data_IF_734661711069
#
_entry.id   IF_734661711069
#
_cell.length_a   1.000
_cell.length_b   1.000
_cell.length_c   1.000
_cell.angle_alpha   90.00
_cell.angle_beta   90.00
_cell.angle_gamma   90.00
#
_symmetry.space_group_name_H-M   'P 1'
#
loop_
_entity.id
_entity.type
_entity.pdbx_description
1 polymer ?
#
# COMPACT_ATOMS: atom_id res chain seq x y z
N UNK A 1 12.47 15.18 -8.75
CA UNK A 1 12.25 13.97 -9.84
C UNK A 1 11.42 13.22 -9.00
N UNK A 2 10.18 13.37 -9.38
CA UNK A 2 8.83 13.18 -8.72
C UNK A 2 9.46 11.41 -7.95
N UNK A 3 8.56 10.90 -6.83
CA UNK A 3 8.90 9.33 -6.52
C UNK A 3 7.73 9.10 -5.80
N UNK A 4 7.44 8.05 -6.32
CA UNK A 4 5.79 7.54 -5.13
C UNK A 4 6.42 6.71 -4.16
N UNK A 5 5.88 6.89 -3.17
CA UNK A 5 6.52 6.16 -1.86
C UNK A 5 6.14 4.81 -1.57
N UNK A 6 6.30 3.52 -1.05
CA UNK A 6 5.90 2.53 -0.55
C UNK A 6 5.58 2.32 0.25
N UNK A 7 5.07 3.50 1.08
CA UNK A 7 4.64 3.89 2.61
C UNK A 7 5.28 3.05 3.69
N UNK A 8 6.71 2.78 3.36
CA UNK A 8 8.01 2.06 4.40
C UNK A 8 8.71 3.54 4.75
N UNK A 9 8.46 4.32 5.71
CA UNK A 9 9.80 5.54 5.74
C UNK A 9 11.22 5.42 5.42
N UNK A 10 11.48 4.36 6.80
CA UNK A 10 12.64 3.40 6.60
C UNK A 10 13.34 2.84 4.92
N UNK A 11 12.36 2.02 4.36
CA UNK A 11 12.86 2.06 3.06
C UNK A 11 12.92 3.65 2.05
N UNK A 12 11.56 4.16 1.75
CA UNK A 12 11.32 5.27 1.07
C UNK A 12 12.43 6.19 1.36
N UNK A 13 12.86 6.53 2.48
CA UNK A 13 14.47 7.35 2.69
C UNK A 13 15.38 6.77 2.62
N UNK A 14 15.96 5.76 2.50
CA UNK A 14 16.44 5.10 1.98
C UNK A 14 16.96 4.90 0.93
N UNK A 15 16.18 4.72 0.00
CA UNK A 15 16.20 4.70 -1.71
C UNK A 15 15.35 6.05 -2.32
N UNK A 16 15.03 7.08 -1.32
CA UNK A 16 14.98 8.42 -1.39
C UNK A 16 13.92 8.73 -2.03
N UNK A 17 12.79 8.47 -1.69
CA UNK A 17 11.62 8.80 -1.66
C UNK A 17 10.41 7.73 -2.33
N UNK A 18 11.15 7.03 -2.94
CA UNK A 18 10.20 5.50 -3.53
C UNK A 18 10.19 5.34 -4.87
N UNK A 19 9.96 4.60 -5.47
CA UNK A 19 9.82 4.55 -7.15
C UNK A 19 9.75 5.67 -7.90
N UNK A 20 10.26 5.84 -8.66
CA UNK A 20 9.58 6.86 -9.81
C UNK A 20 8.35 6.16 -10.97
N UNK A 21 7.79 7.24 -11.17
CA UNK A 21 6.87 7.50 -11.48
C UNK A 21 6.43 6.63 -13.06
N UNK A 22 5.80 6.06 -13.33
CA UNK A 22 5.91 4.66 -14.81
C UNK A 22 6.74 4.13 -14.57
N UNK A 23 7.47 3.55 -13.23
CA UNK A 23 7.83 2.40 -13.01
C UNK A 23 7.17 1.32 -12.96
N UNK A 24 7.47 0.05 -13.42
CA UNK A 24 7.06 -1.40 -12.55
C UNK A 24 8.08 -2.01 -11.57
N UNK A 25 7.21 -2.09 -10.20
CA UNK A 25 8.52 -2.51 -9.64
C UNK A 25 8.15 -4.29 -9.54
N UNK A 26 8.86 -4.92 -9.29
CA UNK A 26 8.71 -6.61 -8.84
C UNK A 26 8.94 -6.62 -6.84
N UNK A 27 8.10 -7.11 -6.63
CA UNK A 27 8.35 -7.63 -5.20
C UNK A 27 8.15 -9.29 -5.47
N UNK A 28 10.20 -9.19 -4.77
CA UNK A 28 10.15 -11.18 -4.89
C UNK A 28 10.60 -11.07 -3.49
N UNK A 29 9.79 -12.19 -2.87
CA UNK A 29 9.85 -12.83 -1.27
C UNK A 29 9.48 -14.29 -1.53
N UNK A 30 10.20 -15.08 -0.60
CA UNK A 30 10.04 -16.16 -0.05
C UNK A 30 9.00 -16.24 0.90
N UNK A 31 8.29 -17.54 0.97
CA UNK A 31 7.48 -17.55 1.86
C UNK A 31 7.85 -17.19 3.53
N UNK A 32 7.09 -16.35 4.30
CA UNK A 32 7.62 -15.90 5.42
C UNK A 32 8.17 -14.43 5.17
N UNK A 33 9.07 -14.16 4.20
CA UNK A 33 9.88 -12.94 4.21
C UNK A 33 9.14 -11.74 3.94
N UNK A 34 7.38 -11.72 4.66
CA UNK A 34 6.56 -10.27 4.61
C UNK A 34 6.10 -9.29 3.18
N UNK A 35 6.38 -10.53 2.18
CA UNK A 35 5.73 -10.04 0.94
C UNK A 35 4.80 -9.31 1.07
N UNK A 36 3.31 -10.13 1.47
CA UNK A 36 2.04 -9.29 1.59
C UNK A 36 1.94 -8.56 2.68
N UNK A 37 2.49 -8.37 3.66
CA UNK A 37 2.44 -7.62 4.91
C UNK A 37 3.11 -6.12 4.19
N UNK A 38 3.91 -6.17 2.99
CA UNK A 38 5.03 -5.07 2.60
C UNK A 38 3.60 -4.89 1.12
N UNK A 39 2.72 -5.40 0.53
CA UNK A 39 1.84 -4.78 -0.08
C UNK A 39 0.84 -4.00 0.76
N UNK A 40 0.36 -4.76 1.80
CA UNK A 40 -0.68 -4.27 2.36
C UNK A 40 -0.31 -3.14 3.01
N UNK A 41 1.36 -2.46 3.38
CA UNK A 41 1.42 -1.56 4.29
C UNK A 41 1.67 -0.24 3.10
N UNK A 42 2.33 -0.85 2.21
CA UNK A 42 2.24 -0.20 0.94
C UNK A 42 0.96 0.73 0.22
N UNK A 43 -0.37 -0.23 0.24
CA UNK A 43 -1.85 0.25 0.07
C UNK A 43 -2.08 0.97 1.05
N UNK A 44 -2.48 0.54 2.37
CA UNK A 44 -2.74 1.32 3.33
C UNK A 44 -1.97 2.65 3.75
N UNK A 45 -1.28 2.82 4.00
CA UNK A 45 0.18 3.79 4.33
C UNK A 45 0.07 5.13 2.58
N UNK A 46 -0.12 4.70 1.43
CA UNK A 46 -0.35 5.48 0.42
C UNK A 46 -2.30 5.83 0.28
N UNK A 47 -2.52 5.02 0.89
CA UNK A 47 -4.58 5.41 0.65
C UNK A 47 -4.53 6.23 2.46
N UNK A 48 -4.02 6.31 3.70
CA UNK A 48 -4.43 6.96 4.65
C UNK A 48 -3.93 8.46 4.52
N UNK A 49 -2.67 8.66 3.28
CA UNK A 49 -2.08 10.06 3.08
C UNK A 49 -2.95 11.12 2.63
N UNK A 50 -4.32 10.78 1.97
CA UNK A 50 -5.36 11.42 1.60
C UNK A 50 -6.51 11.25 2.49
N UNK A 51 -6.85 10.00 3.48
CA UNK A 51 -8.14 9.61 4.41
C UNK A 51 -7.40 10.17 5.56
N UNK A 52 -6.24 10.04 6.09
CA UNK A 52 -6.47 10.73 7.36
C UNK A 52 -4.56 11.28 7.70
N UNK A 53 -4.89 12.59 7.01
CA UNK A 53 -3.21 12.86 6.38
C UNK A 53 -2.50 13.34 8.21
N UNK A 54 -3.40 13.45 9.29
CA UNK A 54 -2.93 13.69 10.95
C UNK A 54 -2.81 12.48 11.42
N UNK A 55 -3.17 11.45 11.13
CA UNK A 55 -2.67 9.81 11.17
C UNK A 55 -1.50 9.52 10.78
N UNK A 56 -1.42 9.73 9.12
CA UNK A 56 -0.80 9.62 7.96
C UNK A 56 0.99 10.58 8.83
N UNK A 57 0.58 11.42 9.56
CA UNK A 57 2.21 12.00 9.84
C UNK A 57 2.32 11.33 11.28
N UNK A 58 1.44 11.09 11.79
CA UNK A 58 2.03 10.43 13.25
C UNK A 58 2.59 8.93 12.94
N UNK A 59 2.33 8.19 12.13
CA UNK A 59 2.45 6.77 11.65
C UNK A 59 4.00 6.56 10.88
N UNK A 60 4.15 7.73 9.75
CA UNK A 60 4.80 8.03 8.59
C UNK A 60 5.84 9.38 8.92
N UNK A 61 5.20 10.36 9.30
CA UNK A 61 5.84 11.67 9.63
C UNK A 61 6.12 12.06 7.95
N UNK A 62 6.88 12.89 7.90
CA UNK A 62 7.30 13.75 6.55
C UNK A 62 7.87 12.81 5.62
N UNK A 63 7.44 13.29 4.02
CA UNK A 63 7.62 12.56 2.76
C UNK A 63 9.11 12.98 2.71
N UNK A 64 9.54 12.75 1.96
CA UNK A 64 10.70 12.59 1.24
C UNK A 64 10.90 13.78 0.43
N UNK A 65 11.29 14.93 0.22
CA UNK A 65 11.42 16.22 -0.85
C UNK A 65 11.09 16.17 -2.28
N UNK A 66 11.81 14.68 -2.61
CA UNK A 66 11.51 14.08 -3.85
C UNK A 66 10.24 13.33 -4.35
N UNK A 67 9.53 12.94 -3.52
CA UNK A 67 8.13 12.30 -3.48
C UNK A 67 7.06 12.89 -3.04
N UNK A 68 5.73 12.59 -3.35
CA UNK A 68 4.62 12.84 -3.72
C UNK A 68 3.77 11.75 -3.24
N UNK A 69 2.78 11.50 -2.35
CA UNK A 69 1.76 10.68 -1.89
C UNK A 69 1.27 10.21 -3.60
N UNK A 70 0.36 9.39 -4.11
CA UNK A 70 -0.37 8.91 -5.36
C UNK A 70 -2.07 9.81 -5.15
N UNK A 71 -2.25 10.49 -6.12
CA UNK A 71 -3.50 10.63 -6.47
C UNK A 71 -4.50 9.45 -6.11
N UNK A 72 -4.33 8.47 -6.37
CA UNK A 72 -5.26 7.27 -6.37
C UNK A 72 -4.09 5.84 -5.67
N UNK A 73 -4.92 4.99 -4.97
CA UNK A 73 -4.43 3.72 -4.85
C UNK A 73 -5.30 2.27 -5.49
N UNK A 74 -4.96 1.53 -5.97
CA UNK A 74 -5.25 0.51 -6.66
C UNK A 74 -5.10 -1.01 -6.32
N UNK A 75 -5.12 -1.49 -5.86
CA UNK A 75 -5.45 -3.13 -4.95
C UNK A 75 -5.76 -4.12 -6.19
N UNK A 76 -4.93 -4.71 -6.86
CA UNK A 76 -5.42 -6.23 -8.05
C UNK A 76 -5.01 -7.15 -7.29
N UNK A 77 -5.82 -8.08 -7.16
CA UNK A 77 -5.74 -9.93 -6.08
C UNK A 77 -6.29 -10.46 -7.16
N UNK A 78 -5.62 -11.49 -7.34
CA UNK A 78 -6.47 -12.58 -8.67
C UNK A 78 -6.44 -13.68 -7.92
N UNK A 79 -6.51 -14.09 -6.67
CA UNK A 79 -6.63 -15.51 -5.78
C UNK A 79 -7.27 -14.58 -4.57
N UNK A 80 -7.93 -13.62 -4.50
CA UNK A 80 -8.65 -13.11 -2.64
C UNK A 80 -9.57 -11.98 -3.16
N UNK A 81 -10.41 -12.16 -2.79
CA UNK A 81 -11.47 -10.96 -2.69
C UNK A 81 -11.49 -9.67 -1.63
N UNK A 82 -11.84 -8.65 -2.28
CA UNK A 82 -11.50 -7.29 -1.58
C UNK A 82 -11.86 -8.08 -0.38
N UNK A 83 -12.87 -7.64 0.75
CA UNK A 83 -13.43 -8.48 2.19
C UNK A 83 -12.19 -9.13 2.64
N UNK A 84 -11.65 -10.10 1.87
CA UNK A 84 -10.36 -10.94 2.48
C UNK A 84 -9.43 -10.11 2.64
N UNK A 85 -8.82 -9.29 1.36
CA UNK A 85 -7.86 -8.54 1.46
C UNK A 85 -7.82 -7.84 2.89
N UNK A 86 -8.71 -6.87 2.84
CA UNK A 86 -9.24 -5.83 4.17
C UNK A 86 -9.19 -6.46 5.49
N UNK A 87 -9.98 -7.78 5.37
CA UNK A 87 -9.95 -8.59 7.06
C UNK A 87 -8.29 -8.65 7.29
N UNK A 88 -7.25 -9.25 6.00
CA UNK A 88 -6.10 -9.43 6.63
C UNK A 88 -5.35 -8.36 6.82
N UNK A 89 -5.80 -7.14 6.16
CA UNK A 89 -5.32 -5.99 6.90
C UNK A 89 -5.65 -5.49 8.23
N UNK A 90 -6.51 -5.70 8.40
CA UNK A 90 -6.96 -5.22 10.06
C UNK A 90 -6.17 -6.65 10.76
N UNK A 91 -6.22 -7.41 10.36
CA UNK A 91 -5.75 -8.51 11.21
C UNK A 91 -3.92 -8.00 11.45
N UNK A 92 -3.25 -7.57 10.50
CA UNK A 92 -1.72 -7.63 10.13
C UNK A 92 -1.13 -5.55 10.84
N UNK A 93 -2.39 -4.85 10.74
CA UNK A 93 -2.67 -3.40 11.34
C UNK A 93 -3.46 -3.26 12.07
N UNK A 94 -3.06 -1.67 12.74
CA UNK A 94 -4.15 -0.85 13.67
C UNK A 94 -5.20 -1.06 12.73
N UNK A 95 -6.45 -1.37 13.39
CA UNK A 95 -7.97 -1.53 12.80
C UNK A 95 -7.91 0.27 11.90
N UNK A 96 -7.74 1.38 13.18
CA UNK A 96 -8.09 2.84 13.06
C UNK A 96 -7.21 3.05 11.78
N UNK A 97 -6.11 2.73 11.14
CA UNK A 97 -5.17 3.06 10.37
C UNK A 97 -5.91 2.53 9.03
N UNK A 98 -6.47 1.05 9.12
CA UNK A 98 -7.26 0.35 7.78
C UNK A 98 -8.15 0.85 7.42
N UNK A 99 -9.17 1.90 8.84
CA UNK A 99 -10.57 2.15 8.29
C UNK A 99 -10.15 3.50 7.64
N UNK A 100 -9.19 4.37 8.30
CA UNK A 100 -9.24 5.20 7.70
C UNK A 100 -8.42 5.93 6.46
N UNK A 101 -7.59 4.73 6.13
CA UNK A 101 -7.70 4.54 4.55
C UNK A 101 -8.22 3.35 3.39
N UNK A 102 -8.59 2.89 4.30
CA UNK A 102 -9.48 1.84 2.82
C UNK A 102 -10.30 2.54 1.89
N UNK A 103 -11.00 3.38 2.52
CA UNK A 103 -12.28 4.60 1.48
C UNK A 103 -11.04 5.09 0.15
N UNK A 104 -10.09 5.26 0.32
CA UNK A 104 -8.95 5.94 0.01
C UNK A 104 -7.83 4.90 -1.56
N UNK A 105 -8.47 3.36 -1.33
CA UNK A 105 -7.63 2.20 -2.18
C UNK A 105 -8.88 1.38 -2.53
N UNK A 106 -8.99 1.55 -4.25
CA UNK A 106 -9.75 0.78 -4.68
C UNK A 106 -9.26 -0.48 -5.23
N UNK A 107 -10.19 -1.41 -4.94
CA UNK A 107 -10.07 -2.75 -5.02
C UNK A 107 -10.43 -3.59 -6.09
N UNK A 108 -9.88 -4.00 -6.74
CA UNK A 108 -10.08 -5.03 -7.86
C UNK A 108 -9.87 -6.92 -7.94
N UNK A 109 -11.13 -7.37 -7.82
CA UNK A 109 -11.17 -8.81 -7.19
C UNK A 109 -10.89 -9.31 -9.02
N UNK A 110 -9.55 -9.95 -9.12
CA UNK A 110 -9.98 -10.83 -10.84
C UNK A 110 -10.15 -12.73 -10.10
N UNK A 111 -10.00 -12.65 -9.14
CA UNK A 111 -10.39 -14.07 -8.44
C UNK A 111 -10.95 -15.13 -9.01
N UNK A 112 -12.66 -14.68 -9.39
CA UNK A 112 -13.53 -15.21 -10.05
C UNK A 112 -13.03 -15.74 -11.46
N UNK A 113 -12.04 -14.70 -12.23
CA UNK A 113 -11.70 -14.68 -13.65
C UNK A 113 -10.54 -16.00 -13.64
N UNK A 114 -9.54 -16.10 -12.00
CA UNK A 114 -8.62 -16.75 -12.26
C UNK A 114 -8.77 -18.32 -12.24
N UNK A 115 -9.83 -18.62 -11.68
CA UNK A 115 -10.53 -20.41 -10.96
C UNK A 115 -11.84 -20.35 -11.81
N UNK A 116 -11.80 -19.59 -12.81
CA UNK A 116 -12.69 -20.06 -13.88
C UNK A 116 -11.92 -20.84 -15.00
N UNK A 117 -11.00 -21.46 -14.70
CA UNK A 117 -9.98 -22.22 -15.36
C UNK A 117 -10.17 -23.81 -15.19
#
# INVERSE_FOLDING_TARGET
MDRIPFGIRRLDTTIGGGAPPGSVVLLSGHAGAGAREFMYTSAVMNGLAEGDPELFDLYYGDIDDRATAPEEVHYISFTSEARQVEREMSLAMDEEIVEESIENVEFHDLSPEFFRL
#
